data_IF_861247723256
#
_entry.id   IF_861247723256
#
_cell.length_a   1.000
_cell.length_b   1.000
_cell.length_c   1.000
_cell.angle_alpha   90.00
_cell.angle_beta   90.00
_cell.angle_gamma   90.00
#
_symmetry.space_group_name_H-M   'P 1'
#
loop_
_entity.id
_entity.type
_entity.pdbx_description
1 polymer ?
#
# COMPACT_ATOMS: atom_id res chain seq x y z
N UNK A 1 69.04 30.50 5.20
CA UNK A 1 70.63 30.81 4.87
C UNK A 1 69.62 30.79 3.11
N UNK A 2 69.16 31.73 2.71
CA UNK A 2 70.29 32.06 1.29
C UNK A 2 69.33 31.81 0.26
N UNK A 3 68.57 32.19 -0.57
CA UNK A 3 68.49 33.06 -2.07
C UNK A 3 68.60 32.27 -2.96
N UNK A 4 68.13 32.42 -4.29
CA UNK A 4 67.48 34.23 -4.98
C UNK A 4 66.76 33.54 -6.26
N UNK A 5 65.64 34.10 -6.62
CA UNK A 5 65.38 34.95 -7.63
C UNK A 5 66.29 35.08 -8.73
N UNK A 6 65.77 34.91 -9.90
CA UNK A 6 65.79 35.87 -11.34
C UNK A 6 64.81 35.91 -11.83
N UNK A 7 64.23 37.10 -12.29
CA UNK A 7 63.20 37.55 -13.56
C UNK A 7 63.97 37.25 -15.32
N UNK A 8 63.20 36.87 -15.79
CA UNK A 8 63.19 37.41 -17.19
C UNK A 8 61.63 37.45 -17.90
N UNK A 9 61.08 39.35 -17.77
CA UNK A 9 60.64 39.62 -19.18
C UNK A 9 61.24 39.62 -20.44
N UNK A 10 60.48 39.42 -21.41
CA UNK A 10 60.17 39.86 -22.60
C UNK A 10 58.76 39.73 -23.71
N UNK A 11 58.70 40.89 -24.09
CA UNK A 11 57.83 41.71 -24.82
C UNK A 11 57.23 41.53 -25.64
N UNK A 12 56.44 41.39 -26.41
CA UNK A 12 56.42 41.24 -27.95
C UNK A 12 54.92 41.59 -28.52
N UNK A 13 54.23 42.54 -28.64
CA UNK A 13 53.44 42.75 -29.98
C UNK A 13 51.85 41.78 -30.55
N UNK A 14 51.23 42.58 -30.67
CA UNK A 14 49.94 43.03 -31.42
C UNK A 14 50.08 41.88 -32.62
N UNK A 15 48.52 41.57 -32.88
CA UNK A 15 48.21 41.96 -34.25
C UNK A 15 46.63 41.79 -33.87
N UNK A 16 45.42 42.52 -34.83
CA UNK A 16 44.25 42.58 -34.86
C UNK A 16 43.91 41.28 -35.36
N UNK A 17 42.70 40.76 -35.60
CA UNK A 17 42.09 39.91 -36.68
C UNK A 17 40.59 40.27 -36.35
N UNK A 18 39.89 40.89 -36.28
CA UNK A 18 38.35 40.70 -37.34
C UNK A 18 37.01 39.85 -36.67
N UNK A 19 36.14 40.54 -36.12
CA UNK A 19 34.87 40.19 -36.01
C UNK A 19 33.98 39.17 -36.70
N UNK A 20 33.52 37.96 -36.21
CA UNK A 20 32.56 37.61 -36.51
C UNK A 20 31.41 37.25 -36.06
N UNK A 21 30.52 37.73 -35.75
CA UNK A 21 29.01 37.62 -35.30
C UNK A 21 28.01 36.48 -36.22
N UNK A 22 28.04 35.35 -35.32
CA UNK A 22 27.19 34.38 -35.94
C UNK A 22 26.43 33.64 -34.79
N UNK A 23 25.18 34.10 -35.09
CA UNK A 23 24.03 33.24 -34.51
C UNK A 23 24.26 32.33 -33.24
N UNK A 24 23.84 32.81 -31.80
CA UNK A 24 23.73 32.12 -30.63
C UNK A 24 22.20 31.57 -31.20
N UNK A 25 22.26 30.04 -31.29
CA UNK A 25 20.94 29.17 -30.87
C UNK A 25 20.70 29.39 -29.73
N UNK A 26 20.04 29.53 -29.04
CA UNK A 26 19.61 29.04 -27.38
C UNK A 26 18.97 27.84 -27.88
N UNK A 27 19.80 26.33 -27.50
CA UNK A 27 19.04 25.30 -26.89
C UNK A 27 18.35 25.82 -25.49
N UNK A 28 17.58 25.76 -25.40
CA UNK A 28 16.45 25.81 -24.18
C UNK A 28 16.45 24.33 -24.48
N UNK A 29 17.24 23.65 -23.52
CA UNK A 29 17.02 22.20 -23.57
C UNK A 29 16.29 22.21 -22.14
N UNK A 30 14.69 21.69 -22.76
CA UNK A 30 14.12 21.56 -21.96
C UNK A 30 14.59 20.50 -21.27
N UNK A 31 14.63 20.20 -19.81
CA UNK A 31 14.70 19.23 -18.91
C UNK A 31 13.45 18.45 -18.35
N UNK A 32 13.47 17.19 -19.16
CA UNK A 32 12.56 16.51 -19.43
C UNK A 32 13.10 15.98 -18.23
N UNK A 33 12.20 15.82 -17.08
CA UNK A 33 12.69 15.62 -15.98
C UNK A 33 12.39 13.45 -16.08
N UNK A 34 13.27 13.21 -16.34
CA UNK A 34 13.67 11.79 -16.31
C UNK A 34 12.52 10.93 -15.74
N UNK A 35 11.43 10.45 -16.19
CA UNK A 35 10.81 9.87 -14.94
C UNK A 35 11.45 8.83 -14.54
N UNK A 36 12.02 8.79 -13.06
CA UNK A 36 12.39 7.59 -12.57
C UNK A 36 11.70 6.38 -12.69
N UNK A 37 12.67 5.18 -13.27
CA UNK A 37 12.14 4.15 -13.51
C UNK A 37 11.91 3.41 -12.88
N UNK A 38 11.89 3.92 -11.13
CA UNK A 38 11.68 3.49 -10.05
C UNK A 38 10.18 3.75 -9.53
N UNK A 39 9.52 2.26 -9.05
CA UNK A 39 8.43 2.84 -8.64
C UNK A 39 8.34 2.69 -7.40
N UNK A 40 8.02 3.28 -6.26
CA UNK A 40 7.80 3.54 -4.72
C UNK A 40 6.48 2.88 -4.21
N UNK A 41 6.49 1.79 -4.08
CA UNK A 41 5.12 1.64 -3.58
C UNK A 41 5.41 1.25 -1.65
N UNK A 42 4.01 1.88 -1.54
CA UNK A 42 3.96 2.20 0.17
C UNK A 42 3.18 1.03 0.64
N UNK A 43 2.88 -0.14 1.69
CA UNK A 43 2.86 -0.96 2.41
C UNK A 43 2.73 -0.86 4.02
N UNK A 44 1.63 -1.42 4.65
CA UNK A 44 2.01 -1.78 5.91
C UNK A 44 2.30 -3.53 6.21
N UNK A 45 3.58 -3.55 6.14
CA UNK A 45 3.73 -4.68 6.61
C UNK A 45 3.49 -5.76 7.69
N UNK A 46 1.95 -5.75 8.11
CA UNK A 46 1.68 -6.70 9.34
C UNK A 46 -0.04 -7.09 8.88
N UNK A 47 -0.38 -6.92 7.65
CA UNK A 47 -2.10 -7.60 6.84
C UNK A 47 -1.33 -9.09 5.92
N UNK A 48 -1.39 -9.72 7.20
CA UNK A 48 -1.31 -11.16 6.66
C UNK A 48 -2.59 -11.68 6.10
N UNK A 49 -2.51 -12.50 5.01
CA UNK A 49 -1.66 -13.36 3.85
C UNK A 49 -1.34 -11.52 2.53
N UNK A 50 -1.83 -10.34 2.79
CA UNK A 50 -1.84 -9.80 1.60
C UNK A 50 -0.23 -8.74 1.75
N UNK A 51 0.32 -8.04 3.13
CA UNK A 51 1.56 -7.94 3.22
C UNK A 51 2.46 -8.10 4.29
N UNK A 52 3.14 -8.46 4.66
CA UNK A 52 4.33 -8.63 5.72
C UNK A 52 5.39 -8.93 5.40
N UNK A 53 6.19 -9.21 6.70
CA UNK A 53 7.74 -9.43 6.59
C UNK A 53 7.47 -10.99 7.40
N UNK A 54 8.44 -11.58 6.81
CA UNK A 54 8.23 -12.90 7.44
C UNK A 54 9.78 -12.89 8.85
N UNK A 55 8.98 -13.54 9.88
CA UNK A 55 10.12 -13.46 10.96
C UNK A 55 11.78 -13.78 10.90
N UNK A 56 12.43 -12.87 11.47
CA UNK A 56 13.77 -13.22 10.97
C UNK A 56 14.28 -12.37 9.53
N UNK A 57 13.19 -12.30 8.93
CA UNK A 57 13.57 -11.38 7.53
C UNK A 57 12.78 -9.94 7.76
N UNK A 58 13.62 -9.22 6.79
CA UNK A 58 13.60 -7.84 6.36
C UNK A 58 12.74 -7.98 4.93
N UNK A 59 12.57 -8.93 4.41
CA UNK A 59 11.71 -9.03 2.68
C UNK A 59 10.37 -9.45 3.07
N UNK A 60 10.10 -8.48 2.41
CA UNK A 60 8.77 -8.52 2.31
C UNK A 60 7.59 -9.18 1.40
N UNK A 61 6.08 -10.17 1.68
CA UNK A 61 6.12 -10.88 1.11
C UNK A 61 4.46 -10.86 1.05
N UNK A 62 3.92 -11.63 -0.02
CA UNK A 62 2.19 -11.27 0.85
C UNK A 62 1.97 -11.48 -0.78
N UNK A 63 0.12 -11.34 -0.70
CA UNK A 63 -0.90 -11.48 -1.73
C UNK A 63 -0.30 -10.19 -2.84
N UNK A 64 -0.42 -9.26 -1.76
CA UNK A 64 -0.24 -7.75 -2.57
C UNK A 64 1.32 -7.22 -2.85
N UNK A 65 2.42 -7.70 -2.21
CA UNK A 65 3.54 -7.84 -3.06
C UNK A 65 3.59 -8.41 -4.17
N UNK A 66 3.30 -9.63 -4.31
CA UNK A 66 3.57 -10.40 -5.27
C UNK A 66 3.03 -9.63 -6.75
N UNK A 67 1.43 -9.12 -6.24
CA UNK A 67 0.30 -8.20 -7.43
C UNK A 67 1.96 -7.13 -7.50
N UNK A 68 2.11 -6.31 -6.81
CA UNK A 68 2.97 -5.02 -7.15
C UNK A 68 4.27 -5.55 -7.78
N UNK A 69 5.32 -6.71 -7.54
CA UNK A 69 6.18 -7.28 -8.26
C UNK A 69 5.71 -7.65 -9.87
N UNK A 70 4.52 -8.21 -10.04
CA UNK A 70 4.22 -8.35 -11.36
C UNK A 70 4.04 -7.34 -12.14
N UNK A 71 3.24 -6.31 -11.54
CA UNK A 71 2.86 -5.18 -12.11
C UNK A 71 3.91 -4.67 -12.19
N UNK A 72 5.13 -4.22 -11.87
CA UNK A 72 6.36 -3.39 -11.98
C UNK A 72 7.47 -4.38 -13.45
N UNK A 73 7.09 -5.54 -13.19
CA UNK A 73 7.66 -6.53 -14.39
C UNK A 73 6.98 -5.84 -15.55
N UNK A 74 5.46 -6.20 -15.21
CA UNK A 74 5.02 -5.70 -17.35
C UNK A 74 4.95 -4.39 -17.36
N UNK A 75 5.23 -3.41 -16.54
CA UNK A 75 5.47 -1.68 -16.91
C UNK A 75 6.90 -1.58 -16.77
N UNK A 76 8.27 -2.35 -16.69
CA UNK A 76 9.16 -2.16 -17.07
C UNK A 76 9.85 -1.48 -15.91
N UNK A 77 9.26 -1.09 -14.55
CA UNK A 77 9.59 -0.48 -13.47
C UNK A 77 10.76 -1.63 -12.61
N UNK A 78 11.53 -0.68 -11.89
CA UNK A 78 12.21 -1.29 -10.71
C UNK A 78 11.42 -1.11 -9.49
N UNK A 79 11.44 -1.30 -8.22
CA UNK A 79 10.35 -1.15 -7.24
C UNK A 79 11.45 -0.97 -5.95
N UNK A 80 10.61 0.17 -5.03
CA UNK A 80 11.46 0.30 -3.82
C UNK A 80 10.12 -0.01 -2.83
N UNK A 81 9.90 -0.49 -2.08
CA UNK A 81 9.02 -0.92 -0.97
C UNK A 81 9.47 0.30 0.46
N UNK A 82 8.22 0.64 0.91
CA UNK A 82 8.58 1.56 2.04
C UNK A 82 7.25 0.94 2.60
N UNK A 83 7.55 1.11 3.94
CA UNK A 83 6.77 0.28 4.66
C UNK A 83 6.50 1.96 5.73
N UNK A 84 5.02 1.56 5.37
CA UNK A 84 4.49 3.05 6.28
C UNK A 84 3.20 2.41 7.00
N UNK A 85 2.78 3.44 8.01
CA UNK A 85 1.66 3.03 8.68
C UNK A 85 0.02 3.53 7.67
N UNK A 86 -0.69 2.56 7.77
CA UNK A 86 -1.80 2.25 6.97
C UNK A 86 -2.51 3.77 6.50
N UNK A 87 -2.68 3.73 7.51
CA UNK A 87 -3.12 5.58 7.72
C UNK A 87 -2.61 6.77 7.26
N UNK A 88 -1.39 6.35 7.00
CA UNK A 88 -0.17 7.47 6.59
C UNK A 88 -0.14 7.18 4.64
N UNK A 89 -0.64 6.08 4.37
CA UNK A 89 -0.22 5.42 3.32
C UNK A 89 -0.98 6.75 1.96
N UNK A 90 -2.45 6.84 2.49
CA UNK A 90 -3.21 7.84 1.88
C UNK A 90 -2.47 9.44 1.57
N UNK A 91 -1.88 10.09 2.49
CA UNK A 91 -1.21 11.62 2.16
C UNK A 91 0.21 11.15 1.81
N UNK A 92 1.12 9.88 1.61
CA UNK A 92 2.39 9.78 1.28
C UNK A 92 1.96 9.58 -0.46
N UNK A 93 1.04 9.42 -0.93
CA UNK A 93 0.52 9.34 -2.10
C UNK A 93 0.41 10.72 -2.74
N UNK A 94 -0.62 11.24 -1.65
CA UNK A 94 -0.74 12.35 -2.39
C UNK A 94 0.19 13.84 -1.98
N UNK A 95 1.35 13.36 -1.07
CA UNK A 95 2.68 14.32 -1.10
C UNK A 95 4.09 13.78 -2.29
N UNK A 96 3.54 13.00 -2.55
CA UNK A 96 4.57 11.93 -3.77
C UNK A 96 5.67 11.64 -3.08
N UNK A 97 5.67 10.93 -1.79
CA UNK A 97 6.62 10.00 -1.06
C UNK A 97 6.54 8.58 -1.54
N UNK A 98 5.24 8.01 -2.49
CA UNK A 98 5.37 6.84 -2.82
C UNK A 98 4.19 7.12 -4.00
N UNK A 99 4.47 6.46 -5.20
CA UNK A 99 3.71 6.30 -5.92
C UNK A 99 2.59 5.58 -6.25
N UNK A 100 2.79 4.19 -5.58
CA UNK A 100 1.16 3.41 -5.44
C UNK A 100 1.49 2.72 -3.45
N UNK A 101 0.24 2.42 -3.80
CA UNK A 101 0.31 1.69 -1.88
C UNK A 101 -0.91 0.17 -2.16
N UNK A 102 0.07 -0.56 -2.01
CA UNK A 102 -0.04 -2.22 -2.09
C UNK A 102 -0.09 -2.59 -0.70
N UNK A 103 -1.35 -2.33 0.13
CA UNK A 103 -1.95 -2.48 1.48
C UNK A 103 -3.37 -3.20 1.93
N UNK A 104 -4.01 -3.77 0.73
CA UNK A 104 -5.23 -4.63 1.18
C UNK A 104 -6.20 -3.41 1.27
N UNK A 105 -5.91 -2.24 0.42
CA UNK A 105 -7.11 -1.05 0.86
C UNK A 105 -8.46 -0.97 -0.17
N UNK A 106 -9.22 -1.08 0.76
CA UNK A 106 -10.26 -1.13 0.48
C UNK A 106 -10.71 0.28 -0.38
N UNK A 107 -11.83 0.01 -1.42
CA UNK A 107 -11.37 1.22 -2.53
C UNK A 107 -13.48 1.58 -1.52
N UNK A 108 -12.87 2.58 -0.99
CA UNK A 108 -14.28 4.01 -0.45
C UNK A 108 -14.47 5.01 -1.19
N UNK A 109 -15.56 5.47 -1.17
CA UNK A 109 -16.28 7.10 -1.70
C UNK A 109 -15.10 7.54 -1.47
N UNK A 110 -14.95 8.12 -0.11
CA UNK A 110 -14.15 8.90 0.94
C UNK A 110 -12.64 8.69 0.30
N UNK A 111 -12.22 7.71 0.12
CA UNK A 111 -10.96 7.45 -0.44
C UNK A 111 -10.84 8.12 -1.86
N UNK A 112 -11.61 7.38 -2.79
CA UNK A 112 -11.56 7.64 -3.83
C UNK A 112 -11.72 9.36 -4.37
N UNK A 113 -12.28 10.47 -3.19
CA UNK A 113 -12.15 11.92 -3.67
C UNK A 113 -10.43 12.33 -3.12
N UNK A 114 -9.48 11.50 -2.59
CA UNK A 114 -8.40 11.60 -2.62
C UNK A 114 -7.12 11.34 -3.42
N UNK A 115 -7.49 10.01 -3.46
CA UNK A 115 -6.60 9.21 -4.70
C UNK A 115 -7.07 8.36 -5.78
N UNK A 116 -6.67 7.71 -6.56
CA UNK A 116 -6.83 7.04 -7.79
C UNK A 116 -6.84 5.62 -7.36
N UNK A 117 -7.27 4.82 -7.73
CA UNK A 117 -7.86 3.12 -7.44
C UNK A 117 -7.41 2.36 -9.14
N UNK A 118 -7.10 1.25 -8.80
CA UNK A 118 -7.13 0.48 -9.66
C UNK A 118 -8.33 -0.40 -9.71
N UNK A 119 -8.68 -1.16 -10.72
CA UNK A 119 -9.70 -2.15 -11.04
C UNK A 119 -9.75 -3.02 -9.56
N UNK A 120 -10.51 -3.33 -9.01
CA UNK A 120 -10.71 -4.75 -7.61
C UNK A 120 -9.79 -5.37 -8.20
N UNK A 121 -9.01 -5.88 -7.07
CA UNK A 121 -8.29 -7.45 -7.14
C UNK A 121 -8.44 -8.24 -6.28
N UNK A 122 -9.15 -8.24 -5.37
CA UNK A 122 -9.73 -8.68 -3.98
C UNK A 122 -11.06 -8.32 -3.71
N UNK A 123 -11.85 -9.51 -3.28
CA UNK A 123 -13.14 -9.26 -2.38
C UNK A 123 -12.81 -9.88 -1.31
N UNK A 124 -12.88 -8.58 -0.09
CA UNK A 124 -13.17 -9.11 1.11
C UNK A 124 -14.79 -8.44 1.76
N UNK A 125 -14.63 -8.79 3.63
CA UNK A 125 -15.59 -8.39 4.18
C UNK A 125 -15.22 -8.39 5.85
N UNK A 126 -16.29 -7.87 6.65
CA UNK A 126 -15.71 -7.53 7.80
C UNK A 126 -15.41 -8.67 8.91
N UNK A 127 -15.04 -9.27 9.94
CA UNK A 127 -15.34 -10.21 11.33
C UNK A 127 -14.87 -9.34 12.28
N UNK A 128 -15.49 -9.28 13.18
CA UNK A 128 -14.76 -9.42 14.65
C UNK A 128 -14.56 -10.91 15.05
N UNK A 129 -13.33 -10.52 15.41
CA UNK A 129 -12.43 -11.44 16.21
C UNK A 129 -12.52 -11.31 17.96
N UNK A 130 -12.87 -12.59 18.82
CA UNK A 130 -12.96 -12.62 19.79
C UNK A 130 -12.60 -14.13 20.53
N UNK A 131 -12.52 -14.31 21.85
CA UNK A 131 -11.71 -15.30 22.84
C UNK A 131 -13.27 -16.59 22.43
N UNK A 132 -12.26 -17.46 21.70
CA UNK A 132 -13.94 -18.63 22.27
C UNK A 132 -14.96 -18.35 23.00
N UNK A 133 -14.43 -18.66 24.71
CA UNK A 133 -15.46 -18.27 25.53
C UNK A 133 -15.62 -17.08 25.56
N UNK A 134 -16.06 -16.15 25.13
CA UNK A 134 -16.36 -14.81 24.90
C UNK A 134 -17.95 -14.70 24.95
N UNK A 135 -18.50 -13.89 25.55
CA UNK A 135 -20.14 -13.80 25.30
C UNK A 135 -20.78 -13.09 24.25
N UNK A 136 -19.31 -12.68 23.26
CA UNK A 136 -19.89 -11.97 22.41
C UNK A 136 -20.21 -13.07 21.41
N UNK A 137 -21.77 -12.83 20.92
CA UNK A 137 -21.84 -13.91 19.55
C UNK A 137 -22.32 -13.19 18.44
N UNK A 138 -22.61 -12.08 18.19
CA UNK A 138 -22.77 -11.30 17.28
C UNK A 138 -22.21 -9.87 17.53
N UNK A 139 -23.04 -8.51 16.61
CA UNK A 139 -22.22 -7.64 16.49
C UNK A 139 -23.47 -6.55 17.53
N UNK A 140 -24.49 -7.19 17.71
CA UNK A 140 -25.06 -6.27 18.95
C UNK A 140 -24.68 -6.19 20.04
N UNK A 141 -23.72 -7.74 20.68
CA UNK A 141 -23.33 -7.75 21.75
C UNK A 141 -21.72 -6.96 22.05
N UNK A 142 -21.33 -6.10 21.13
CA UNK A 142 -20.41 -5.26 21.22
C UNK A 142 -20.65 -3.92 21.45
N UNK A 143 -22.03 -3.60 22.02
CA UNK A 143 -22.67 -2.63 22.75
C UNK A 143 -21.49 -2.39 23.94
N UNK A 144 -21.01 -1.09 24.34
CA UNK A 144 -20.48 -1.23 25.46
C UNK A 144 -18.76 -1.95 25.35
N UNK A 145 -18.80 -2.32 24.88
CA UNK A 145 -17.28 -3.23 24.87
C UNK A 145 -16.06 -2.28 24.28
N UNK A 146 -15.35 -2.95 24.71
CA UNK A 146 -13.79 -2.26 23.63
C UNK A 146 -13.53 -3.39 22.61
N UNK A 147 -13.40 -2.67 21.68
CA UNK A 147 -12.69 -3.18 20.30
C UNK A 147 -11.97 -2.51 19.92
N UNK A 148 -10.57 -3.38 19.51
CA UNK A 148 -9.51 -3.34 18.85
C UNK A 148 -9.82 -2.71 17.18
N UNK A 149 -8.90 -1.83 17.48
CA UNK A 149 -8.76 -1.73 15.34
C UNK A 149 -7.90 -1.15 14.93
N UNK A 150 -7.26 -1.18 13.51
CA UNK A 150 -6.19 -0.79 13.07
C UNK A 150 -6.44 0.87 12.59
N UNK A 151 -6.05 1.60 12.66
CA UNK A 151 -6.23 3.37 12.21
C UNK A 151 -6.27 3.73 11.09
N UNK A 152 -7.36 4.16 10.34
CA UNK A 152 -7.50 4.80 9.00
C UNK A 152 -8.42 3.79 8.52
N UNK A 153 -8.59 1.94 8.79
CA UNK A 153 -9.42 1.11 8.48
C UNK A 153 -11.03 1.77 8.32
N UNK A 154 -11.96 0.69 7.22
CA UNK A 154 -13.26 0.78 6.96
C UNK A 154 -13.39 -0.23 8.38
N UNK A 155 -12.63 -1.02 9.36
CA UNK A 155 -13.04 -1.72 10.08
C UNK A 155 -12.96 -0.51 11.72
N UNK A 156 -12.00 0.05 11.47
CA UNK A 156 -12.36 1.06 12.56
C UNK A 156 -13.91 2.56 12.33
N UNK A 157 -14.00 2.56 10.69
CA UNK A 157 -14.74 3.42 10.81
C UNK A 157 -16.26 2.98 11.01
N UNK A 158 -16.28 1.49 11.00
CA UNK A 158 -17.63 0.35 11.73
C UNK A 158 -17.69 0.30 13.27
N UNK A 159 -16.64 0.44 13.81
CA UNK A 159 -16.34 -0.15 15.45
C UNK A 159 -16.59 1.56 15.84
N UNK A 160 -16.40 2.49 15.25
CA UNK A 160 -16.77 4.01 15.83
C UNK A 160 -18.53 4.42 15.61
N UNK A 161 -19.73 3.56 14.74
CA UNK A 161 -20.50 3.57 14.98
C UNK A 161 -21.47 2.13 15.85
N UNK A 162 -20.48 1.60 16.32
CA UNK A 162 -21.32 0.86 17.20
C UNK A 162 -21.28 1.35 18.60
N UNK A 163 -22.71 1.48 19.10
CA UNK A 163 -23.00 2.46 20.09
C UNK A 163 -22.83 1.86 21.27
N UNK A 164 -21.84 2.87 22.09
CA UNK A 164 -21.03 2.89 23.27
C UNK A 164 -20.05 1.64 22.87
N UNK A 165 -19.20 1.63 22.30
CA UNK A 165 -18.33 0.82 21.73
C UNK A 165 -17.20 2.01 22.36
N UNK A 166 -16.02 1.20 23.01
CA UNK A 166 -15.26 1.89 23.33
C UNK A 166 -13.98 1.43 22.44
N UNK A 167 -13.74 2.36 21.40
CA UNK A 167 -12.48 1.73 20.19
C UNK A 167 -11.36 2.41 20.87
N UNK A 168 -10.35 1.32 20.64
CA UNK A 168 -8.79 1.33 21.06
C UNK A 168 -7.88 1.32 19.64
N UNK A 169 -7.41 2.39 19.04
CA UNK A 169 -6.84 2.34 17.75
C UNK A 169 -6.06 1.51 17.92
N UNK A 170 -4.96 1.26 17.34
CA UNK A 170 -3.69 0.43 16.68
C UNK A 170 -3.07 0.87 15.27
N UNK A 171 -1.21 0.91 15.22
CA UNK A 171 -1.42 1.40 14.22
C UNK A 171 -1.16 0.59 12.81
N UNK A 172 -0.81 -1.07 13.51
CA UNK A 172 -0.76 -2.24 13.21
C UNK A 172 -1.80 -3.12 13.26
N UNK A 173 -2.82 -4.02 12.66
CA UNK A 173 -3.27 -4.98 13.22
C UNK A 173 -2.49 -6.28 13.81
N UNK A 174 -1.70 -6.18 13.79
CA UNK A 174 -0.76 -7.16 14.46
C UNK A 174 -1.06 -6.60 16.12
N UNK A 175 -0.83 -5.85 16.09
CA UNK A 175 -0.71 -4.85 17.51
C UNK A 175 -2.50 -4.89 18.10
N UNK A 176 -3.24 -5.20 17.11
CA UNK A 176 -4.95 -4.70 17.76
C UNK A 176 -4.94 -6.81 18.10
N UNK A 177 -4.47 -7.70 17.39
CA UNK A 177 -4.69 -8.99 17.34
C UNK A 177 -4.16 -9.26 19.02
N UNK A 178 -3.08 -8.75 19.06
CA UNK A 178 -1.98 -9.18 20.32
C UNK A 178 -2.37 -8.58 21.57
N UNK A 179 -3.38 -7.32 21.57
CA UNK A 179 -3.81 -6.90 22.37
C UNK A 179 -5.32 -7.72 22.67
N UNK A 180 -6.07 -8.38 21.87
CA UNK A 180 -6.89 -9.39 21.72
C UNK A 180 -6.32 -10.42 22.74
N UNK A 181 -5.23 -10.83 22.13
CA UNK A 181 -4.56 -12.01 23.02
C UNK A 181 -4.82 -12.14 24.37
N UNK A 182 -3.95 -10.97 24.59
CA UNK A 182 -3.58 -10.65 26.22
C UNK A 182 -4.90 -10.37 27.27
N UNK A 183 -6.17 -9.78 26.67
CA UNK A 183 -7.23 -9.64 27.19
C UNK A 183 -7.75 -8.34 27.37
N UNK A 184 -6.56 -7.55 26.72
CA UNK A 184 -6.70 -5.72 27.10
C UNK A 184 -7.87 -5.61 25.73
N UNK A 185 -8.60 -5.91 25.23
CA UNK A 185 -9.74 -5.52 24.33
C UNK A 185 -10.81 -7.02 24.75
N UNK A 186 -12.31 -7.10 24.42
CA UNK A 186 -13.17 -7.45 23.94
C UNK A 186 -13.24 -8.58 23.03
N UNK A 187 -13.18 -7.43 21.96
CA UNK A 187 -12.60 -8.21 20.56
C UNK A 187 -11.69 -6.98 19.43
N UNK A 188 -11.61 -7.85 18.39
CA UNK A 188 -10.85 -7.00 17.03
C UNK A 188 -11.58 -7.36 16.35
N UNK A 189 -12.10 -5.85 15.57
CA UNK A 189 -12.90 -5.93 14.00
C UNK A 189 -11.54 -5.34 12.95
N UNK A 190 -11.42 -6.27 12.28
CA UNK A 190 -10.56 -6.76 11.33
C UNK A 190 -11.25 -6.95 10.10
N UNK A 191 -10.28 -7.12 8.65
CA UNK A 191 -11.00 -8.19 7.27
C UNK A 191 -11.26 -9.65 7.67
N UNK A 192 -11.97 -10.08 6.82
CA UNK A 192 -11.96 -11.33 7.31
C UNK A 192 -11.11 -12.20 7.06
N UNK A 193 -10.86 -12.01 5.48
CA UNK A 193 -9.23 -12.91 4.97
C UNK A 193 -7.92 -13.19 6.32
N UNK A 194 -7.95 -11.78 6.64
CA UNK A 194 -6.73 -11.49 8.03
C UNK A 194 -7.35 -12.20 9.00
N UNK A 195 -8.25 -12.07 9.78
CA UNK A 195 -9.13 -12.73 10.69
C UNK A 195 -9.05 -14.36 10.69
N UNK A 196 -9.20 -14.79 9.27
CA UNK A 196 -9.15 -16.48 8.96
C UNK A 196 -7.84 -17.01 9.20
N UNK A 197 -7.04 -16.17 8.50
CA UNK A 197 -5.63 -16.67 8.50
C UNK A 197 -4.72 -16.67 9.51
N UNK A 198 -5.45 -15.43 10.42
CA UNK A 198 -4.17 -15.24 11.84
C UNK A 198 -5.42 -16.58 13.16
N UNK A 199 -6.59 -16.60 12.72
CA UNK A 199 -7.11 -17.76 13.74
C UNK A 199 -6.66 -19.30 13.39
N UNK A 200 -6.55 -19.28 12.19
CA UNK A 200 -6.17 -20.76 11.70
C UNK A 200 -4.41 -21.21 12.22
N UNK A 201 -3.90 -19.82 12.19
CA UNK A 201 -2.45 -20.07 12.65
C UNK A 201 -1.90 -20.17 13.78
N UNK A 202 -2.86 -19.42 14.94
CA UNK A 202 -2.68 -19.23 15.98
C UNK A 202 -4.13 -20.41 17.19
N UNK A 203 -4.26 -21.39 16.64
CA UNK A 203 -5.23 -22.34 17.08
C UNK A 203 -5.04 -22.49 18.52
N UNK A 204 -3.55 -22.19 19.35
CA UNK A 204 -3.66 -22.19 20.11
C UNK A 204 -3.99 -21.60 21.23
N UNK A 205 -4.40 -20.07 20.91
CA UNK A 205 -4.79 -19.00 21.03
C UNK A 205 -6.62 -18.71 21.56
N UNK A 206 -6.99 -20.00 20.93
CA UNK A 206 -8.40 -20.17 21.62
C UNK A 206 -9.12 -19.02 21.21
N UNK A 207 -8.98 -18.31 19.89
CA UNK A 207 -9.71 -17.10 18.80
C UNK A 207 -11.11 -17.68 18.44
N UNK A 208 -12.06 -17.09 17.98
CA UNK A 208 -12.46 -17.32 17.22
C UNK A 208 -13.28 -15.61 16.01
N UNK A 209 -13.87 -16.55 15.05
CA UNK A 209 -14.24 -15.40 14.09
C UNK A 209 -16.21 -15.42 14.48
N UNK A 210 -16.47 -14.23 14.32
CA UNK A 210 -17.91 -13.62 13.89
C UNK A 210 -17.94 -12.76 12.65
N UNK A 211 -18.20 -13.50 11.65
CA UNK A 211 -18.13 -12.59 10.71
C UNK A 211 -19.20 -11.46 10.45
N UNK A 212 -18.74 -10.18 9.81
CA UNK A 212 -20.08 -9.45 9.62
C UNK A 212 -20.36 -9.18 8.42
N UNK A 213 -21.65 -9.89 8.87
CA UNK A 213 -22.90 -9.67 7.36
C UNK A 213 -22.99 -8.31 6.69
N UNK A 214 -23.27 -8.85 5.46
CA UNK A 214 -23.22 -7.74 4.45
C UNK A 214 -22.25 -6.67 4.24
N UNK A 215 -21.15 -7.11 4.82
CA UNK A 215 -20.03 -5.86 4.54
C UNK A 215 -18.97 -6.05 3.31
N UNK A 216 -19.52 -6.73 2.23
CA UNK A 216 -18.83 -7.20 0.61
C UNK A 216 -18.31 -5.85 0.81
N UNK A 217 -16.39 -5.61 0.08
CA UNK A 217 -15.66 -5.01 0.13
C UNK A 217 -14.48 -5.45 -1.18
N UNK A 218 -14.23 -3.91 -1.57
CA UNK A 218 -13.24 -4.49 -2.71
C UNK A 218 -12.20 -4.18 -2.08
N UNK A 219 -10.66 -4.70 -2.58
CA UNK A 219 -8.97 -4.07 -2.70
C UNK A 219 -9.09 -3.35 -4.24
N UNK A 220 -8.62 -2.36 -3.67
CA UNK A 220 -7.59 -1.93 -4.95
C UNK A 220 -6.41 -1.02 -4.59
N UNK A 221 -5.34 -0.99 -6.26
CA UNK A 221 -4.03 -0.66 -5.47
C UNK A 221 -4.51 0.81 -5.59
N UNK A 222 -4.17 1.99 -4.47
CA UNK A 222 -4.15 3.31 -4.50
C UNK A 222 -2.95 3.80 -5.08
N UNK A 223 -3.04 4.86 -6.00
CA UNK A 223 -2.32 5.87 -6.44
C UNK A 223 -2.68 7.51 -6.24
N UNK A 224 -1.82 8.23 -6.45
CA UNK A 224 -2.20 9.77 -6.76
C UNK A 224 -3.07 9.90 -7.84
N UNK A 225 -4.48 10.03 -7.90
CA UNK A 225 -5.14 10.31 -8.97
C UNK A 225 -4.77 11.46 -10.08
N UNK A 226 -3.94 12.18 -9.74
CA UNK A 226 -3.18 13.50 -10.99
C UNK A 226 -2.65 12.32 -11.50
N UNK A 227 -1.92 11.15 -11.25
CA UNK A 227 -1.39 10.32 -12.23
C UNK A 227 -1.85 9.03 -12.90
N UNK A 228 -2.48 9.61 -13.69
CA UNK A 228 -3.22 8.87 -15.12
C UNK A 228 -2.90 7.88 -15.88
N UNK A 229 -1.41 7.96 -16.23
CA UNK A 229 -1.03 7.18 -16.93
C UNK A 229 0.05 5.75 -15.91
N UNK A 230 0.27 6.41 -14.69
CA UNK A 230 0.42 5.19 -13.77
C UNK A 230 -0.74 4.30 -13.57
N UNK A 231 -2.07 4.96 -13.24
CA UNK A 231 -3.56 4.30 -13.48
C UNK A 231 -3.78 3.61 -14.64
N UNK A 232 -3.72 4.01 -15.33
CA UNK A 232 -3.87 3.40 -16.60
C UNK A 232 -2.77 2.04 -16.87
N UNK A 233 -1.95 2.55 -16.31
CA UNK A 233 -0.48 1.28 -16.72
C UNK A 233 -0.83 0.08 -15.69
N UNK A 234 -1.10 0.23 -14.79
CA UNK A 234 -1.80 -0.82 -13.51
C UNK A 234 -2.84 -1.57 -13.66
N UNK A 235 -3.83 -0.81 -14.22
CA UNK A 235 -4.88 -1.42 -14.63
C UNK A 235 -5.01 -2.38 -15.81
N UNK A 236 -4.05 -1.94 -16.59
CA UNK A 236 -3.52 -2.88 -17.91
C UNK A 236 -2.90 -3.87 -18.03
N UNK A 237 -1.72 -3.79 -16.81
CA UNK A 237 -1.27 -5.02 -16.30
C UNK A 237 -1.86 -6.27 -15.20
N UNK A 238 -2.55 -5.43 -14.94
CA UNK A 238 -4.41 -6.27 -13.83
C UNK A 238 -4.88 -6.84 -14.71
N UNK A 239 -5.65 -6.22 -15.97
CA UNK A 239 -6.58 -7.19 -16.94
C UNK A 239 -5.37 -8.39 -17.18
N UNK A 240 -4.11 -8.12 -18.11
CA UNK A 240 -3.16 -8.40 -18.67
C UNK A 240 -2.91 -9.83 -17.45
N UNK A 241 -2.74 -9.84 -16.28
CA UNK A 241 -2.57 -10.62 -15.32
C UNK A 241 -4.01 -11.51 -15.10
N UNK A 242 -5.46 -11.13 -14.97
CA UNK A 242 -6.21 -11.42 -15.20
C UNK A 242 -6.77 -12.79 -16.57
N UNK A 243 -6.49 -12.22 -17.41
CA UNK A 243 -6.45 -13.10 -18.80
C UNK A 243 -5.68 -13.81 -19.13
N UNK A 244 -4.09 -13.90 -18.62
CA UNK A 244 -3.14 -14.76 -19.11
C UNK A 244 -3.07 -15.95 -17.56
N UNK A 245 -3.72 -15.64 -16.47
CA UNK A 245 -4.24 -16.50 -15.33
C UNK A 245 -3.09 -16.07 -14.15
N UNK A 246 -2.43 -15.06 -14.43
CA UNK A 246 -1.14 -14.49 -13.46
C UNK A 246 -1.73 -14.74 -11.89
N UNK A 247 -2.67 -13.54 -12.11
CA UNK A 247 -3.55 -12.63 -10.95
C UNK A 247 -3.96 -14.23 -9.92
N UNK A 248 -4.72 -15.17 -11.11
CA UNK A 248 -5.16 -16.74 -10.10
C UNK A 248 -4.22 -17.52 -9.24
N UNK A 249 -3.38 -17.90 -10.22
CA UNK A 249 -2.26 -18.55 -9.81
C UNK A 249 -1.29 -17.21 -8.38
N UNK A 250 -1.18 -16.30 -8.58
CA UNK A 250 -0.85 -15.78 -7.57
C UNK A 250 -2.06 -15.80 -6.29
N UNK A 251 -3.01 -15.72 -6.19
CA UNK A 251 -4.06 -15.78 -5.57
C UNK A 251 -4.02 -17.52 -4.71
N UNK A 252 -4.13 -18.23 -5.70
CA UNK A 252 -3.64 -19.85 -4.87
C UNK A 252 -2.71 -19.86 -4.60
N UNK A 253 -1.71 -19.22 -4.64
CA UNK A 253 -0.31 -19.31 -3.75
C UNK A 253 -0.65 -19.06 -2.40
N UNK A 254 -1.05 -17.72 -2.37
CA UNK A 254 -1.63 -17.82 -0.81
C UNK A 254 -3.06 -18.31 -0.54
N UNK A 255 -4.31 -17.65 -0.86
CA UNK A 255 -5.04 -18.68 -0.18
C UNK A 255 -6.22 -19.56 -0.66
N UNK A 256 -5.19 -21.24 -1.51
CA UNK A 256 -5.22 -22.26 -1.87
C UNK A 256 -6.38 -22.29 -2.51
N UNK A 257 -6.66 -21.53 -3.17
CA UNK A 257 -8.42 -21.71 -3.82
C UNK A 257 -8.04 -20.94 -5.31
N UNK A 258 -9.32 -20.75 -6.32
CA UNK A 258 -9.16 -20.38 -7.62
C UNK A 258 -10.01 -18.81 -7.01
N UNK A 259 -9.57 -17.92 -7.64
CA UNK A 259 -9.87 -16.52 -7.52
C UNK A 259 -11.69 -16.09 -7.98
N UNK A 260 -12.54 -15.73 -6.79
CA UNK A 260 -13.78 -15.70 -7.36
C UNK A 260 -13.70 -15.05 -8.70
N UNK A 261 -15.15 -15.76 -9.70
CA UNK A 261 -15.09 -14.95 -11.03
C UNK A 261 -15.35 -13.63 -11.59
N UNK A 262 -16.50 -13.51 -9.80
CA UNK A 262 -17.33 -12.15 -9.74
C UNK A 262 -16.82 -11.12 -9.11
N UNK A 263 -15.51 -11.20 -9.08
CA UNK A 263 -14.73 -9.36 -8.61
C UNK A 263 -15.16 -8.67 -9.82
N UNK A 264 -15.32 -8.05 -9.75
CA UNK A 264 -15.99 -6.83 -11.06
C UNK A 264 -14.86 -5.87 -11.44
N UNK A 265 -14.95 -5.10 -12.87
CA UNK A 265 -13.75 -4.70 -13.35
C UNK A 265 -14.06 -3.43 -13.04
N UNK A 266 -14.70 -2.60 -12.23
CA UNK A 266 -15.32 -1.47 -12.14
C UNK A 266 -15.36 -1.22 -10.99
N UNK A 267 -15.77 -0.18 -9.84
CA UNK A 267 -16.35 -0.13 -8.40
C UNK A 267 -16.20 0.95 -8.13
N UNK A 268 -17.30 1.83 -7.75
CA UNK A 268 -17.73 2.98 -6.88
C UNK A 268 -17.45 3.50 -5.89
N UNK A 269 -17.36 2.56 -5.38
CA UNK A 269 -17.15 2.41 -3.71
C UNK A 269 -17.87 2.79 -2.91
N UNK A 270 -17.79 1.95 -1.59
CA UNK A 270 -19.07 2.00 -0.31
C UNK A 270 -19.19 3.52 -0.33
#
# INVERSE_FOLDING_TARGET
MKTNVKKLICTGLLALGVVALLGGCGSQGGEQAQKSNVLKIGTNATFVPFEFKQEGSEELQGFDIDIAKEIAKRTGKTIEFKNVPFDGLVPALDNGEIDLAASGMTITKARMEKVGFSMPYYESGMAVVVKENSAIKGLDDLTGKTIAVQMGTTGADLANKINGAIVKNFDHTSDALLELQNGGVEGALIDLPVAQYYVAKHSDQHLTIIAYPNTKEYFGLAMNKKNKDLVDSVNKALTEMKQDGTLNKIYQTWFKTDMPKDIPVTYEGK
#
